data_IF_017040185289
#
_entry.id   IF_017040185289
#
_cell.length_a   1.000
_cell.length_b   1.000
_cell.length_c   1.000
_cell.angle_alpha   90.00
_cell.angle_beta   90.00
_cell.angle_gamma   90.00
#
_symmetry.space_group_name_H-M   'P 1'
#
loop_
_entity.id
_entity.type
_entity.pdbx_description
1 polymer ?
#
# COMPACT_ATOMS: atom_id res chain seq x y z
N UNK A 1 1.43 -20.68 -11.75
CA UNK A 1 1.10 -20.60 -10.89
C UNK A 1 0.70 -18.65 -10.95
N UNK A 2 -0.24 -18.10 -10.76
CA UNK A 2 -0.09 -16.63 -11.02
C UNK A 2 0.78 -15.79 -9.62
N UNK A 3 1.67 -14.94 -9.29
CA UNK A 3 1.77 -14.43 -8.12
C UNK A 3 0.64 -13.40 -7.45
N UNK A 4 0.21 -13.60 -6.45
CA UNK A 4 -0.77 -12.36 -5.49
C UNK A 4 0.10 -11.52 -5.42
N UNK A 5 -0.19 -10.39 -6.38
CA UNK A 5 -0.03 -8.95 -5.90
C UNK A 5 -1.10 -7.83 -5.19
N UNK A 6 -0.36 -7.49 -4.05
CA UNK A 6 -1.31 -6.39 -3.40
C UNK A 6 -1.34 -5.30 -3.44
N UNK A 7 -1.63 -4.57 -3.96
CA UNK A 7 -2.14 -2.93 -3.78
C UNK A 7 -2.46 -2.32 -2.99
N UNK A 8 -1.23 -1.56 -2.12
CA UNK A 8 -1.84 -0.42 -1.44
C UNK A 8 -2.50 0.25 -1.67
N UNK A 9 -3.16 1.60 -0.96
CA UNK A 9 -4.04 2.55 -1.21
C UNK A 9 -4.74 3.09 -0.40
N UNK A 10 -5.14 4.18 -0.76
CA UNK A 10 -5.87 6.04 0.42
C UNK A 10 -4.76 6.31 1.23
N UNK A 11 -4.85 5.67 2.51
CA UNK A 11 -4.16 6.25 3.80
C UNK A 11 -4.74 7.23 4.20
N UNK A 12 -3.97 8.29 5.16
CA UNK A 12 -4.45 9.04 5.90
C UNK A 12 -4.01 10.82 5.34
N UNK A 13 -2.82 10.69 4.37
CA UNK A 13 -2.96 11.36 3.72
C UNK A 13 -3.52 12.60 2.86
N UNK A 14 -3.78 13.54 3.03
CA UNK A 14 -4.77 14.83 2.40
C UNK A 14 -5.28 14.33 0.75
N UNK A 15 -3.70 13.66 -0.13
CA UNK A 15 -3.76 13.03 -1.36
C UNK A 15 -4.53 11.29 -1.11
N UNK A 16 -5.16 11.13 -0.35
CA UNK A 16 -6.13 9.74 -0.06
C UNK A 16 -7.01 9.76 -1.34
N UNK A 17 -7.63 10.37 -1.91
CA UNK A 17 -8.67 10.29 -2.95
C UNK A 17 -7.42 10.21 -4.52
N UNK A 18 -6.19 11.19 -4.68
CA UNK A 18 -5.91 10.84 -5.50
C UNK A 18 -5.08 8.94 -5.85
N UNK A 19 -4.60 8.73 -4.18
CA UNK A 19 -3.76 7.18 -4.50
C UNK A 19 -5.19 6.03 -4.24
N UNK A 20 -6.04 6.69 -4.60
CA UNK A 20 -7.27 5.64 -5.08
C UNK A 20 -7.54 5.43 -6.41
N UNK A 21 -7.18 7.11 -7.21
CA UNK A 21 -7.54 6.84 -8.65
C UNK A 21 -5.81 6.49 -9.11
N UNK A 22 -4.94 6.76 -8.54
CA UNK A 22 -3.78 5.98 -9.28
C UNK A 22 -4.22 4.94 -8.83
N UNK A 23 -4.13 3.84 -7.88
CA UNK A 23 -4.20 2.05 -7.72
C UNK A 23 -5.00 1.77 -8.65
N UNK A 24 -6.40 2.59 -8.99
CA UNK A 24 -7.20 2.17 -10.45
C UNK A 24 -6.56 1.58 -11.34
N UNK A 25 -5.22 2.67 -11.74
CA UNK A 25 -4.65 2.56 -12.78
C UNK A 25 -3.32 1.63 -12.77
N UNK A 26 -2.68 1.40 -11.85
CA UNK A 26 -2.33 0.45 -11.44
C UNK A 26 -3.04 -0.85 -11.52
N UNK A 27 -4.02 -1.45 -10.94
CA UNK A 27 -4.98 -2.28 -11.16
C UNK A 27 -5.17 -3.16 -12.48
N UNK A 28 -5.41 -2.03 -13.14
CA UNK A 28 -5.88 -2.06 -14.34
C UNK A 28 -4.89 -2.48 -15.71
N UNK A 29 -3.30 -1.74 -15.31
CA UNK A 29 -1.74 -2.27 -16.25
C UNK A 29 -1.28 -3.60 -15.94
N UNK A 30 -1.89 -3.92 -14.73
CA UNK A 30 -1.39 -5.39 -14.25
C UNK A 30 -1.92 -6.34 -15.29
N UNK A 31 -0.99 -7.62 -15.61
CA UNK A 31 -1.13 -8.90 -16.72
C UNK A 31 -2.02 -9.62 -15.45
N UNK A 32 -3.22 -9.66 -16.02
CA UNK A 32 -4.05 -10.23 -15.46
C UNK A 32 -3.70 -12.14 -15.67
N UNK A 33 -3.66 -12.44 -16.43
CA UNK A 33 -2.73 -13.47 -17.06
C UNK A 33 -1.19 -13.99 -15.99
N UNK A 34 -0.80 -13.44 -15.63
CA UNK A 34 0.15 -13.08 -14.61
C UNK A 34 -0.20 -13.41 -13.56
N UNK A 35 -1.19 -12.08 -13.12
CA UNK A 35 -0.94 -11.88 -11.52
C UNK A 35 -2.22 -11.87 -10.98
N UNK A 36 -2.59 -12.23 -9.52
CA UNK A 36 -3.62 -12.20 -9.01
C UNK A 36 -3.60 -11.05 -8.25
N UNK A 37 -4.23 -10.18 -8.64
CA UNK A 37 -4.59 -8.32 -8.00
C UNK A 37 -5.34 -8.58 -6.76
N UNK A 38 -5.18 -8.08 -5.47
CA UNK A 38 -5.49 -8.12 -4.33
C UNK A 38 -5.72 -6.44 -4.09
N UNK A 39 -6.35 -5.68 -3.95
CA UNK A 39 -6.61 -4.42 -3.70
C UNK A 39 -6.79 -4.50 -2.10
N UNK A 40 -6.30 -3.74 -1.54
CA UNK A 40 -6.03 -3.85 -0.06
C UNK A 40 -5.82 -1.69 0.07
N UNK A 41 -7.71 -1.51 0.45
CA UNK A 41 -7.45 -0.44 1.12
C UNK A 41 -7.11 0.11 2.44
N UNK A 42 -6.41 1.47 2.76
CA UNK A 42 -6.45 1.89 3.92
C UNK A 42 -6.95 3.06 3.98
N UNK A 43 -7.67 2.56 4.73
CA UNK A 43 -9.02 3.90 5.94
C UNK A 43 -7.97 4.88 6.14
N UNK A 44 -8.48 6.18 6.45
CA UNK A 44 -7.95 7.10 7.11
C UNK A 44 -7.20 7.16 8.41
N UNK A 45 -7.96 6.29 9.30
CA UNK A 45 -8.31 5.68 10.72
C UNK A 45 -6.69 4.34 10.41
N UNK A 46 -6.08 3.86 9.41
CA UNK A 46 -5.10 2.96 9.18
C UNK A 46 -5.58 1.36 9.39
N UNK A 47 -7.10 1.82 9.52
CA UNK A 47 -7.24 0.16 9.06
C UNK A 47 -7.46 -0.45 7.53
N UNK A 48 -6.92 -1.41 7.47
CA UNK A 48 -7.05 -2.47 6.30
C UNK A 48 -8.17 -3.17 5.53
N UNK A 49 -8.44 -3.38 4.23
CA UNK A 49 -9.98 -3.46 4.29
C UNK A 49 -9.82 -4.35 2.85
N UNK A 50 -9.93 -5.69 2.23
CA UNK A 50 -9.93 -6.01 0.83
C UNK A 50 -11.38 -6.64 0.69
N UNK A 51 -11.86 -6.21 -0.43
CA UNK A 51 -12.81 -7.44 -1.54
C UNK A 51 -13.08 -6.84 -2.88
N UNK A 52 -13.32 -7.65 -3.91
CA UNK A 52 -12.71 -7.32 -4.97
C UNK A 52 -14.02 -6.29 -5.44
N UNK A 53 -15.05 -5.64 -5.02
CA UNK A 53 -15.52 -4.60 -5.29
C UNK A 53 -14.50 -3.48 -4.89
N UNK A 54 -13.61 -2.98 -4.45
CA UNK A 54 -12.53 -2.11 -4.65
C UNK A 54 -11.69 -2.00 -6.11
N UNK A 55 -12.06 -2.77 -6.56
CA UNK A 55 -11.67 -2.82 -8.13
C UNK A 55 -12.32 -2.13 -9.10
N UNK A 56 -13.37 -1.86 -8.64
CA UNK A 56 -14.68 -0.75 -9.24
C UNK A 56 -14.54 0.35 -9.09
N UNK A 57 -14.04 1.10 -9.74
CA UNK A 57 -13.95 2.85 -9.37
C UNK A 57 -15.59 3.50 -9.13
N UNK A 58 -16.44 2.77 -9.96
CA UNK A 58 -17.93 3.54 -9.53
C UNK A 58 -18.24 2.96 -8.57
N UNK A 59 -17.98 2.33 -7.39
CA UNK A 59 -18.28 1.89 -6.11
C UNK A 59 -17.60 3.01 -5.32
N UNK A 60 -17.09 3.95 -5.75
CA UNK A 60 -16.50 4.73 -4.84
C UNK A 60 -17.15 6.41 -4.32
N UNK A 61 -18.01 6.21 -5.49
CA UNK A 61 -19.61 7.04 -5.04
C UNK A 61 -19.76 7.53 -3.55
N UNK A 62 -20.06 6.41 -3.08
CA UNK A 62 -20.24 6.56 -1.17
C UNK A 62 -19.29 5.14 -0.73
N UNK A 63 -18.04 6.39 -0.43
CA UNK A 63 -16.96 5.17 0.21
C UNK A 63 -16.98 4.48 1.31
N UNK A 64 -18.18 5.68 2.07
CA UNK A 64 -18.76 4.63 3.40
C UNK A 64 -19.30 3.44 3.25
N UNK A 65 -20.16 3.59 2.50
CA UNK A 65 -21.09 2.48 1.90
C UNK A 65 -20.19 0.91 1.23
N UNK A 66 -19.26 1.48 0.23
CA UNK A 66 -18.53 0.44 -0.02
C UNK A 66 -17.57 -0.26 1.09
N UNK A 67 -16.88 0.37 2.10
CA UNK A 67 -16.11 0.00 3.16
C UNK A 67 -17.11 -0.96 4.02
N UNK A 68 -18.14 -0.41 4.24
CA UNK A 68 -19.35 -1.29 5.10
C UNK A 68 -19.32 -2.79 4.65
N UNK A 69 -19.42 -2.95 3.19
CA UNK A 69 -19.37 -4.31 2.04
C UNK A 69 -17.82 -4.84 2.28
N UNK A 70 -16.55 -3.85 2.81
CA UNK A 70 -15.49 -5.15 2.65
C UNK A 70 -15.44 -5.68 3.90
N UNK A 71 -14.29 -5.92 3.87
CA UNK A 71 -13.49 -7.29 5.22
C UNK A 71 -12.36 -6.61 5.75
N UNK A 72 -12.54 -6.32 6.88
CA UNK A 72 -11.13 -5.68 7.54
C UNK A 72 -10.57 -6.64 7.68
N UNK A 73 -9.53 -6.38 7.58
CA UNK A 73 -8.14 -7.73 7.73
C UNK A 73 -7.14 -6.83 8.66
N UNK A 74 -6.13 -7.94 8.70
CA UNK A 74 -4.92 -7.73 9.47
C UNK A 74 -3.99 -8.82 8.33
N UNK A 75 -2.64 -8.37 8.41
CA UNK A 75 -2.07 -8.94 7.56
C UNK A 75 -0.41 -9.51 8.58
N UNK A 76 -0.33 -10.67 8.33
CA UNK A 76 1.18 -11.05 9.38
C UNK A 76 1.59 -11.91 8.22
N UNK A 77 2.83 -11.98 9.08
CA UNK A 77 3.49 -13.15 8.56
C UNK A 77 3.87 -14.56 9.31
N UNK A 78 3.74 -15.61 8.45
CA UNK A 78 3.53 -17.25 9.09
C UNK A 78 4.10 -17.80 8.62
N UNK A 79 4.81 -18.67 8.73
CA UNK A 79 5.59 -19.98 8.05
C UNK A 79 6.04 -19.79 6.88
N UNK A 80 6.92 -17.92 6.75
CA UNK A 80 7.56 -17.75 5.36
C UNK A 80 6.71 -17.51 4.53
N UNK A 81 4.88 -16.92 4.68
CA UNK A 81 4.37 -16.31 4.16
C UNK A 81 3.46 -15.11 4.60
N UNK A 82 2.91 -14.53 3.78
CA UNK A 82 2.79 -13.39 4.14
C UNK A 82 1.41 -13.48 3.84
N UNK A 83 0.02 -13.75 5.03
CA UNK A 83 -0.80 -13.93 5.11
C UNK A 83 -1.65 -12.76 5.35
N UNK A 84 -2.71 -12.93 4.67
CA UNK A 84 -4.31 -11.85 4.78
C UNK A 84 -5.71 -12.14 6.16
N UNK A 85 -5.68 -11.49 7.25
CA UNK A 85 -6.87 -12.98 7.68
C UNK A 85 -8.06 -11.79 8.07
N UNK A 86 -9.32 -12.33 8.24
CA UNK A 86 -10.42 -11.20 8.58
C UNK A 86 -9.69 -11.11 10.07
N UNK A 87 -10.05 -9.69 10.61
CA UNK A 87 -9.99 -9.08 12.18
C UNK A 87 -11.63 -9.62 12.91
N UNK A 88 -12.05 -9.72 12.18
CA UNK A 88 -12.90 -10.68 12.99
C UNK A 88 -13.77 -11.77 11.85
N UNK A 89 -13.13 -12.83 12.38
CA UNK A 89 -13.29 -14.41 12.18
C UNK A 89 -14.90 -14.64 12.08
N UNK A 90 -15.42 -15.07 10.83
CA UNK A 90 -16.63 -15.88 11.63
C UNK A 90 -16.44 -17.60 11.93
N UNK A 91 -17.15 -17.95 12.39
CA UNK A 91 -17.49 -19.64 12.81
C UNK A 91 -17.49 -20.41 12.03
N UNK A 92 -17.48 -19.91 10.29
CA UNK A 92 -17.48 -21.10 9.72
C UNK A 92 -16.81 -19.97 8.08
N UNK A 93 -16.72 -19.15 8.34
CA UNK A 93 -15.54 -18.01 7.21
C UNK A 93 -14.24 -18.82 7.19
N UNK A 94 -13.53 -18.57 6.21
CA UNK A 94 -11.66 -18.76 5.57
C UNK A 94 -11.44 -17.92 7.49
N UNK A 95 -10.46 -18.79 7.49
CA UNK A 95 -9.44 -18.08 8.56
C UNK A 95 -8.17 -17.50 7.99
N UNK A 96 -8.52 -18.16 6.47
CA UNK A 96 -7.55 -16.80 5.75
C UNK A 96 -7.83 -16.81 4.62
N UNK A 97 -7.47 -15.20 4.29
CA UNK A 97 -8.68 -14.66 2.91
C UNK A 97 -7.52 -14.81 1.33
N UNK A 98 -6.16 -14.98 1.97
CA UNK A 98 -5.15 -15.27 0.67
C UNK A 98 -3.71 -14.68 1.46
N UNK A 99 -2.84 -14.94 0.64
CA UNK A 99 -1.64 -15.09 0.42
C UNK A 99 -0.95 -13.56 -0.17
N UNK A 100 0.34 -12.92 0.24
CA UNK A 100 1.16 -11.94 -0.47
C UNK A 100 2.49 -12.37 -0.89
N UNK A 101 2.76 -11.83 -2.10
CA UNK A 101 3.77 -12.18 -2.69
C UNK A 101 4.50 -11.50 -2.99
N UNK A 102 4.10 -10.49 -3.59
CA UNK A 102 4.28 -9.13 -4.13
C UNK A 102 3.47 -7.70 -3.39
N UNK A 103 3.95 -6.93 -2.79
CA UNK A 103 3.56 -5.79 -2.31
C UNK A 103 3.69 -4.52 -3.30
N UNK A 104 2.66 -3.55 -4.02
CA UNK A 104 2.45 -2.14 -4.63
C UNK A 104 2.32 -1.14 -3.53
N UNK A 105 2.82 -0.53 -3.08
CA UNK A 105 2.29 0.78 -2.60
C UNK A 105 1.99 1.78 -3.51
N UNK A 106 0.47 2.28 -3.53
CA UNK A 106 0.45 3.70 -4.06
C UNK A 106 -0.47 4.26 -3.67
N UNK A 107 0.15 4.91 -2.20
CA UNK A 107 -0.47 5.36 -1.16
C UNK A 107 1.00 6.67 -1.59
N UNK A 108 0.00 8.22 -1.45
CA UNK A 108 0.70 9.38 -1.81
C UNK A 108 0.73 10.08 0.25
N UNK A 109 1.74 10.96 -0.25
CA UNK A 109 2.00 11.61 0.81
C UNK A 109 2.39 10.86 2.50
N UNK A 110 2.04 11.13 4.02
CA UNK A 110 2.05 10.69 4.64
C UNK A 110 1.94 9.19 4.77
N UNK A 111 2.66 8.38 5.56
CA UNK A 111 2.82 6.93 5.39
C UNK A 111 3.06 6.24 4.63
N UNK A 112 2.90 6.80 3.18
CA UNK A 112 2.79 6.47 1.77
C UNK A 112 4.44 6.52 1.43
N UNK A 113 5.08 8.18 1.50
CA UNK A 113 5.92 8.14 0.59
C UNK A 113 7.20 8.26 1.96
N UNK A 114 7.07 8.14 2.89
CA UNK A 114 8.05 8.56 4.24
C UNK A 114 8.44 7.24 4.56
N UNK A 115 8.81 6.37 3.84
CA UNK A 115 9.30 5.20 4.78
C UNK A 115 8.14 4.00 5.55
N UNK A 116 7.55 4.76 5.51
CA UNK A 116 6.41 3.97 6.65
C UNK A 116 5.93 2.81 6.40
N UNK A 117 5.00 2.88 4.95
CA UNK A 117 5.11 1.85 4.02
C UNK A 117 5.75 0.88 4.38
N UNK A 118 6.80 0.96 3.78
CA UNK A 118 7.83 0.18 3.26
C UNK A 118 8.72 -0.66 4.77
N UNK A 119 8.78 0.24 5.70
CA UNK A 119 8.60 -0.42 7.31
C UNK A 119 8.21 -1.78 7.25
N UNK A 120 6.82 -1.23 7.36
CA UNK A 120 5.81 -2.04 7.72
C UNK A 120 6.15 -3.57 6.89
N UNK A 121 6.42 -3.27 4.99
CA UNK A 121 6.61 -4.64 4.71
C UNK A 121 7.90 -5.39 4.53
N UNK A 122 8.75 -4.81 5.59
CA UNK A 122 10.13 -5.07 5.32
C UNK A 122 9.86 -5.75 7.14
N UNK A 123 9.28 -5.52 8.09
CA UNK A 123 8.52 -6.42 8.92
C UNK A 123 8.16 -7.85 8.68
N UNK A 124 7.40 -7.36 7.68
CA UNK A 124 6.61 -8.87 6.93
C UNK A 124 7.29 -9.77 6.36
N UNK A 125 8.66 -9.02 5.53
CA UNK A 125 9.51 -9.77 4.93
C UNK A 125 8.51 -10.02 3.46
N UNK A 126 7.71 -9.39 2.92
CA UNK A 126 7.42 -8.83 1.41
C UNK A 126 8.12 -8.12 0.59
N UNK A 127 8.40 -9.04 -0.59
CA UNK A 127 8.98 -8.05 -1.78
C UNK A 127 7.86 -6.95 -1.92
N UNK A 128 8.23 -5.78 -2.30
CA UNK A 128 7.37 -4.88 -2.58
C UNK A 128 7.93 -3.89 -3.81
N UNK A 129 7.56 -2.97 -4.58
CA UNK A 129 7.88 -2.43 -5.58
C UNK A 129 8.07 -1.18 -5.22
N UNK A 130 9.44 -0.04 -5.90
CA UNK A 130 9.75 1.14 -5.24
C UNK A 130 10.95 1.36 -4.89
N UNK A 131 10.89 2.54 -4.26
CA UNK A 131 12.07 2.65 -3.34
C UNK A 131 12.07 1.91 -1.60
N UNK A 132 13.43 1.63 -1.27
CA UNK A 132 13.33 1.14 0.01
C UNK A 132 13.10 2.34 1.13
N UNK A 133 12.89 1.80 2.49
CA UNK A 133 12.92 2.45 3.23
C UNK A 133 13.59 3.65 3.61
N UNK A 134 14.87 3.29 3.41
CA UNK A 134 15.52 5.07 3.12
C UNK A 134 15.80 5.59 2.45
N UNK A 135 15.26 5.22 1.00
CA UNK A 135 14.89 6.09 0.19
C UNK A 135 13.80 6.92 0.03
N UNK A 136 12.91 6.39 0.89
CA UNK A 136 12.09 6.80 1.17
C UNK A 136 11.89 8.04 1.73
N UNK A 137 12.57 7.79 3.22
CA UNK A 137 12.30 8.19 4.20
C UNK A 137 13.38 9.75 3.81
N UNK A 138 14.40 9.10 3.21
CA UNK A 138 15.41 10.35 2.66
C UNK A 138 14.45 11.28 1.77
N UNK A 139 14.00 10.80 0.63
CA UNK A 139 13.32 11.28 -0.54
C UNK A 139 12.18 12.09 -0.54
N UNK A 140 11.40 12.32 1.20
CA UNK A 140 10.00 12.76 1.67
C UNK A 140 10.66 13.94 2.60
N UNK A 141 11.62 14.23 3.05
CA UNK A 141 12.16 15.20 3.98
C UNK A 141 13.15 15.65 2.93
N UNK A 142 12.93 17.54 2.73
CA UNK A 142 13.91 17.99 1.96
C UNK A 142 15.02 18.52 2.58
N UNK A 143 14.78 18.57 3.62
CA UNK A 143 16.08 18.76 4.54
C UNK A 143 17.41 18.02 4.36
N UNK A 144 16.97 16.99 5.24
CA UNK A 144 17.70 15.86 4.91
C UNK A 144 18.16 15.21 3.46
N UNK A 145 17.22 15.05 2.15
CA UNK A 145 17.53 15.03 0.96
C UNK A 145 18.60 15.73 0.25
N UNK A 146 18.18 16.93 0.90
CA UNK A 146 18.99 18.37 0.08
C UNK A 146 21.13 18.22 1.03
N UNK A 147 20.54 17.58 2.21
CA UNK A 147 22.00 17.54 2.95
C UNK A 147 22.82 16.12 2.25
N UNK A 148 21.58 15.61 1.94
CA UNK A 148 22.57 13.58 1.29
C UNK A 148 22.96 14.17 0.03
N UNK A 149 22.22 14.97 -1.00
CA UNK A 149 22.79 15.04 -1.88
C UNK A 149 24.08 16.25 -2.20
N UNK A 150 23.89 17.09 -1.64
CA UNK A 150 24.98 18.07 -1.66
C UNK A 150 26.28 17.52 -0.62
N UNK A 151 26.67 16.64 -0.21
CA UNK A 151 27.51 15.29 0.76
C UNK A 151 27.91 14.89 -0.45
N UNK A 152 27.05 14.66 -1.31
CA UNK A 152 27.34 13.47 -2.65
C UNK A 152 27.63 14.08 -3.94
N UNK A 153 27.87 15.61 -3.46
CA UNK A 153 28.57 16.84 -4.73
C UNK A 153 27.51 16.91 -5.76
N UNK A 154 26.18 16.26 -5.88
CA UNK A 154 25.52 16.61 -6.88
C UNK A 154 24.85 17.93 -7.38
N UNK A 155 24.27 18.41 -7.81
CA UNK A 155 24.10 19.90 -8.23
C UNK A 155 22.60 20.00 -7.65
N UNK A 156 22.43 21.39 -6.44
CA UNK A 156 21.45 21.50 -6.02
C UNK A 156 21.07 23.17 -5.98
N UNK A 157 19.95 23.21 -5.77
CA UNK A 157 19.66 24.83 -5.70
C UNK A 157 19.96 25.59 -4.93
N UNK A 158 20.41 26.77 -4.31
CA UNK A 158 20.16 27.53 -2.99
C UNK A 158 18.87 27.01 -2.29
N UNK A 159 18.69 27.03 -1.13
CA UNK A 159 17.97 26.59 -0.01
C UNK A 159 18.37 27.04 1.12
N UNK A 160 17.18 27.47 1.92
CA UNK A 160 17.06 27.75 3.27
C UNK A 160 15.72 27.02 4.30
N UNK A 161 16.02 26.79 5.46
CA UNK A 161 15.25 25.86 6.08
C UNK A 161 15.21 27.12 7.63
#
# INVERSE_FOLDING_TARGET
MKLNIAVFFGGESVEHEVSIISAHQAIEALDKNKYNVIPVYVSKERKLYVSDLLKDMSNYKDLKHLISQCTQVSITSEDNRVVIRPVKPSLFGPKELGTIDVAIPVMHGTNGEDGTIQGFFEMLKVPYAGCDLYGAAIGQDKVLQKNVLSDNNLPITNWFW
#
